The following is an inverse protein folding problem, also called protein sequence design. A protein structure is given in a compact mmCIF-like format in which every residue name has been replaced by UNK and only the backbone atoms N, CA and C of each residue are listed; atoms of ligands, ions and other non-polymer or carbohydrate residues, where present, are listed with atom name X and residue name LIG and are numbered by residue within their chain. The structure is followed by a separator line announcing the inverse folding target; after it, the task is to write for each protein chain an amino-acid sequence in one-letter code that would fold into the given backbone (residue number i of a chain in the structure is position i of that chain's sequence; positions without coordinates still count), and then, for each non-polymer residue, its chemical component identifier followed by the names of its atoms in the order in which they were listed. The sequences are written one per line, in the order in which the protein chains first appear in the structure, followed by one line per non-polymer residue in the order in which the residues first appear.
data_IF_347271647090
#
_entry.id   IF_347271647090
#
_cell.length_a   1.000
_cell.length_b   1.000
_cell.length_c   1.000
_cell.angle_alpha   90.00
_cell.angle_beta   90.00
_cell.angle_gamma   90.00
#
_symmetry.space_group_name_H-M   'P 1'
#
loop_
_entity.id
_entity.type
_entity.pdbx_description
1 polymer ?
#
# COMPACT_ATOMS: atom_id res chain seq x y z
N UNK A 1 -5.44 13.48 16.06
CA UNK A 1 -5.87 13.37 14.64
C UNK A 1 -6.77 14.07 14.21
N UNK A 2 -7.83 15.13 15.13
CA UNK A 2 -8.21 15.65 14.68
C UNK A 2 -8.13 17.35 13.70
N UNK A 3 -6.42 17.81 14.21
CA UNK A 3 -5.89 18.85 13.69
C UNK A 3 -5.53 18.32 12.26
N UNK A 4 -5.48 16.89 11.55
CA UNK A 4 -5.35 16.85 10.39
C UNK A 4 -6.35 16.68 9.33
N UNK A 5 -7.95 15.78 10.04
CA UNK A 5 -8.94 15.67 9.88
C UNK A 5 -9.11 14.98 8.19
N UNK A 6 -9.33 15.69 7.55
CA UNK A 6 -9.54 15.57 5.89
C UNK A 6 -8.20 15.62 4.82
N UNK A 7 -6.99 15.98 5.44
CA UNK A 7 -5.46 15.88 5.02
C UNK A 7 -5.20 14.67 4.95
N UNK A 8 -5.68 13.78 6.54
CA UNK A 8 -5.38 12.32 6.04
C UNK A 8 -5.67 10.83 5.35
N UNK A 9 -4.80 10.92 3.93
CA UNK A 9 -4.49 10.35 3.44
C UNK A 9 -4.98 8.53 3.34
N UNK A 10 -3.77 8.43 4.53
CA UNK A 10 -4.20 6.66 5.50
C UNK A 10 -3.96 6.91 6.38
N UNK A 11 -3.87 5.92 7.29
CA UNK A 11 -4.17 5.28 8.64
C UNK A 11 -3.71 4.16 8.53
N UNK A 12 -2.36 3.62 9.37
CA UNK A 12 -2.33 2.70 9.91
C UNK A 12 -2.11 2.39 11.12
N UNK A 13 -1.64 1.14 12.09
CA UNK A 13 -1.13 1.14 13.66
C UNK A 13 -0.26 2.20 14.28
N UNK A 14 0.26 2.27 13.16
CA UNK A 14 1.64 3.64 13.78
C UNK A 14 2.20 4.21 12.87
N UNK A 15 1.85 4.17 11.36
CA UNK A 15 2.00 5.23 10.43
C UNK A 15 0.71 6.15 9.80
N UNK A 16 1.04 7.50 10.00
CA UNK A 16 0.16 8.23 9.15
C UNK A 16 0.67 8.31 7.43
N UNK A 17 -0.10 8.62 6.62
CA UNK A 17 0.44 9.01 5.52
C UNK A 17 -1.09 10.59 5.12
N UNK A 18 -0.22 11.64 5.15
CA UNK A 18 -1.03 13.12 5.04
C UNK A 18 -0.42 14.24 3.94
N UNK A 19 -1.54 14.67 3.64
CA UNK A 19 -1.28 15.81 2.54
C UNK A 19 -0.95 17.02 3.36
N UNK A 20 0.94 17.68 3.45
CA UNK A 20 0.99 18.63 4.12
C UNK A 20 0.41 19.68 3.30
N UNK A 21 0.51 20.72 3.89
CA UNK A 21 0.19 21.77 3.70
C UNK A 21 1.34 23.04 4.08
N UNK A 22 2.84 22.71 4.88
CA UNK A 22 3.33 23.64 5.76
C UNK A 22 2.77 24.38 7.10
N UNK A 23 1.86 24.00 7.62
CA UNK A 23 1.64 24.27 8.36
C UNK A 23 0.47 23.47 9.61
N UNK A 24 0.13 21.93 9.13
CA UNK A 24 -0.77 21.59 9.67
C UNK A 24 -0.10 19.76 10.01
N UNK A 25 1.81 20.06 9.37
CA UNK A 25 2.68 18.77 10.19
C UNK A 25 2.57 18.43 11.41
N UNK A 26 2.24 17.33 11.78
CA UNK A 26 2.51 16.95 13.28
C UNK A 26 3.52 17.02 13.80
N UNK A 27 4.16 17.78 15.31
CA UNK A 27 5.49 17.82 15.41
C UNK A 27 6.28 16.65 15.34
N UNK A 28 7.47 16.51 15.58
CA UNK A 28 8.41 15.48 15.23
C UNK A 28 9.17 15.24 16.22
N UNK A 29 9.48 14.06 16.89
CA UNK A 29 10.22 13.84 18.37
C UNK A 29 10.84 12.83 18.05
N UNK A 30 11.64 12.32 19.07
CA UNK A 30 12.91 11.16 19.46
C UNK A 30 11.63 10.20 20.74
N UNK A 31 11.02 10.37 21.02
CA UNK A 31 10.67 10.27 22.24
C UNK A 31 9.66 8.76 22.08
N UNK A 32 9.09 7.67 23.16
CA UNK A 32 8.34 6.86 22.89
C UNK A 32 6.85 7.77 22.25
N UNK A 33 6.33 7.64 21.50
CA UNK A 33 5.28 8.00 21.37
C UNK A 33 4.85 9.02 20.29
N UNK A 34 5.89 9.79 20.27
CA UNK A 34 6.65 10.83 18.96
C UNK A 34 6.53 10.54 17.66
N UNK A 35 5.95 11.43 16.78
CA UNK A 35 5.77 10.84 15.16
C UNK A 35 7.50 10.90 14.85
N UNK A 36 7.91 10.29 14.43
CA UNK A 36 9.23 9.95 13.28
C UNK A 36 9.01 10.44 12.02
N UNK A 37 9.83 10.78 11.32
CA UNK A 37 9.70 10.92 10.12
C UNK A 37 10.63 9.65 9.42
N UNK A 38 9.47 8.58 8.41
CA UNK A 38 10.06 7.94 7.54
C UNK A 38 10.83 7.89 6.54
N UNK A 39 10.54 9.29 6.01
CA UNK A 39 10.85 9.79 4.67
C UNK A 39 12.85 10.46 4.49
N UNK A 40 13.05 10.37 5.55
CA UNK A 40 14.34 11.00 5.77
C UNK A 40 14.09 12.36 5.17
N UNK A 41 13.51 13.22 5.44
CA UNK A 41 13.16 14.46 4.58
C UNK A 41 12.35 14.60 2.88
N UNK A 42 12.46 13.13 2.21
CA UNK A 42 11.66 13.47 1.07
C UNK A 42 10.24 13.17 1.41
N UNK A 43 9.57 14.10 0.12
CA UNK A 43 8.13 14.40 -0.13
C UNK A 43 7.35 13.27 -0.76
N UNK A 44 6.35 12.90 -0.31
CA UNK A 44 5.66 11.71 -1.51
C UNK A 44 4.77 12.85 -2.60
N UNK A 45 5.39 12.77 -3.53
CA UNK A 45 4.87 13.45 -4.75
C UNK A 45 3.25 12.97 -5.21
N UNK A 46 3.62 11.29 -5.37
CA UNK A 46 2.35 10.87 -5.60
C UNK A 46 2.11 9.69 -4.64
N UNK A 47 0.38 9.56 -4.14
CA UNK A 47 0.33 8.64 -3.07
C UNK A 47 -1.05 7.69 -4.02
N UNK A 48 -1.07 6.34 -4.03
CA UNK A 48 -2.10 5.40 -4.46
C UNK A 48 -2.16 4.30 -3.52
N UNK A 49 -3.92 4.45 -2.83
CA UNK A 49 -4.28 3.81 -1.83
C UNK A 49 -4.90 2.74 -3.31
N UNK A 50 -4.74 1.06 -2.93
CA UNK A 50 -5.30 -0.09 -3.19
C UNK A 50 -6.14 -0.71 -2.32
N UNK A 51 -6.68 0.19 -1.02
CA UNK A 51 -6.99 -0.64 0.01
C UNK A 51 -6.49 -0.71 1.51
N UNK A 52 -7.00 -1.31 2.54
CA UNK A 52 -5.78 -1.66 3.65
C UNK A 52 -4.78 -2.56 3.25
N UNK A 53 -3.65 -2.15 3.80
CA UNK A 53 -2.25 -2.22 3.36
C UNK A 53 -2.33 -3.09 2.00
N UNK A 54 -2.61 -1.82 1.54
CA UNK A 54 -1.85 -2.26 0.06
C UNK A 54 -1.81 -0.70 -0.54
N UNK A 55 -0.57 -0.08 -0.75
CA UNK A 55 -0.43 1.47 -1.15
C UNK A 55 0.87 1.24 -1.40
N UNK A 56 1.02 2.19 -2.54
CA UNK A 56 2.13 2.74 -3.12
C UNK A 56 2.38 3.81 -2.99
N UNK A 57 3.14 4.17 -3.28
CA UNK A 57 3.85 5.86 -3.48
C UNK A 57 5.20 6.39 -4.01
N UNK A 58 5.49 7.07 -4.89
CA UNK A 58 6.66 7.84 -5.52
C UNK A 58 6.72 9.04 -4.42
N UNK A 59 7.86 9.09 -4.44
CA UNK A 59 8.69 10.30 -3.61
C UNK A 59 8.98 11.63 -4.43
N UNK A 60 9.40 12.55 -4.31
CA UNK A 60 10.11 13.72 -4.92
C UNK A 60 11.23 13.36 -5.54
N UNK A 61 12.31 12.36 -4.61
CA UNK A 61 13.88 11.77 -5.43
C UNK A 61 13.46 10.85 -6.60
N UNK A 62 11.85 10.43 -6.87
CA UNK A 62 11.81 9.23 -7.77
C UNK A 62 11.69 8.00 -6.88
N UNK A 63 11.74 7.66 -5.52
CA UNK A 63 11.70 6.40 -5.31
C UNK A 63 10.20 5.94 -5.46
N UNK A 64 10.06 4.60 -5.13
CA UNK A 64 9.16 3.76 -5.38
C UNK A 64 8.60 3.26 -4.56
N UNK A 65 7.39 3.22 -3.79
CA UNK A 65 7.63 1.97 -2.80
C UNK A 65 6.29 1.40 -2.82
N UNK A 66 5.90 0.01 -2.77
CA UNK A 66 4.69 -0.86 -3.03
C UNK A 66 5.02 -1.58 -2.01
N UNK A 67 3.28 -1.09 -1.22
CA UNK A 67 3.16 -2.11 0.04
C UNK A 67 2.01 -3.45 -0.15
N UNK A 68 2.57 -4.49 -0.23
CA UNK A 68 0.75 -5.24 -0.84
C UNK A 68 0.99 -6.60 0.74
N UNK A 69 0.10 -6.24 1.43
CA UNK A 69 0.06 -7.46 2.26
C UNK A 69 -0.63 -8.76 2.05
N UNK A 70 0.36 -10.06 1.93
CA UNK A 70 -0.35 -11.29 1.07
C UNK A 70 0.16 -11.75 0.17
N UNK A 71 1.20 -11.19 -0.31
CA UNK A 71 2.12 -11.23 -1.45
C UNK A 71 3.60 -11.20 -1.05
N UNK A 72 4.29 -11.75 -1.76
CA UNK A 72 5.54 -11.76 -1.35
C UNK A 72 6.15 -11.15 -2.71
N UNK A 73 7.13 -9.92 -2.30
CA UNK A 73 7.55 -9.03 -3.29
C UNK A 73 8.97 -9.56 -3.73
N UNK A 74 9.09 -10.34 -4.26
CA UNK A 74 10.56 -10.77 -5.14
C UNK A 74 10.57 -10.34 -6.18
N UNK A 75 11.76 -10.19 -6.77
CA UNK A 75 12.29 -9.56 -8.30
C UNK A 75 11.16 -9.48 -9.27
N UNK A 76 10.27 -10.88 -9.33
CA UNK A 76 9.77 -10.88 -11.00
C UNK A 76 8.59 -10.57 -10.60
N UNK A 77 7.72 -10.90 -8.76
CA UNK A 77 6.76 -10.15 -8.59
C UNK A 77 6.75 -8.70 -8.79
N UNK A 78 7.67 -7.91 -8.02
CA UNK A 78 7.45 -6.79 -8.61
C UNK A 78 8.25 -6.16 -9.57
N UNK A 79 8.41 -6.59 -10.38
CA UNK A 79 8.13 -6.26 -11.96
C UNK A 79 6.58 -6.18 -12.82
N UNK A 80 6.18 -7.37 -12.16
CA UNK A 80 4.59 -7.19 -12.58
C UNK A 80 3.63 -6.16 -11.53
N UNK A 81 4.29 -6.37 -10.26
CA UNK A 81 3.12 -5.28 -9.70
C UNK A 81 4.23 -4.05 -9.02
N UNK A 82 4.06 -3.25 -10.04
CA UNK A 82 4.82 -2.13 -9.62
C UNK A 82 4.09 -0.76 -9.21
N UNK A 83 4.37 0.44 -8.91
CA UNK A 83 3.70 1.36 -8.82
C UNK A 83 3.26 1.66 -10.39
N UNK A 84 3.47 1.45 -11.05
CA UNK A 84 2.55 1.59 -12.40
C UNK A 84 1.56 0.74 -12.39
N UNK A 85 1.49 -0.04 -12.08
CA UNK A 85 0.65 -1.33 -12.01
C UNK A 85 -0.42 -1.09 -11.22
N UNK A 86 -0.32 -0.86 -10.30
CA UNK A 86 -1.11 -0.62 -9.06
C UNK A 86 -1.57 0.41 -9.81
N UNK A 87 -1.31 1.79 -10.03
CA UNK A 87 -1.66 3.07 -10.59
C UNK A 87 -2.54 2.81 -11.27
N UNK A 88 -2.38 1.82 -12.89
CA UNK A 88 -3.23 1.93 -13.67
C UNK A 88 -4.63 1.24 -13.38
N UNK A 89 -4.50 -0.32 -12.11
CA UNK A 89 -5.88 -0.72 -11.63
C UNK A 89 -6.59 0.43 -10.94
N UNK A 90 -6.23 1.16 -10.06
CA UNK A 90 -6.54 2.12 -8.92
C UNK A 90 -7.68 2.81 -10.30
N UNK A 91 -7.11 3.38 -11.33
CA UNK A 91 -7.33 4.49 -12.14
C UNK A 91 -8.30 4.20 -13.40
N UNK A 92 -8.40 2.51 -13.85
CA UNK A 92 -8.93 2.23 -14.25
C UNK A 92 -10.42 1.75 -13.91
N UNK A 93 -10.55 1.61 -12.56
CA UNK A 93 -11.94 1.69 -11.84
C UNK A 93 -12.23 0.26 -12.08
N UNK A 94 -11.59 -0.74 -12.89
CA UNK A 94 -12.14 -2.02 -13.00
C UNK A 94 -11.73 -3.00 -11.51
N UNK A 95 -12.62 -2.99 -11.00
CA UNK A 95 -12.41 -4.06 -9.69
C UNK A 95 -12.47 -5.47 -9.95
N UNK A 96 -12.44 -5.95 -11.52
CA UNK A 96 -12.61 -7.24 -11.84
C UNK A 96 -10.96 -7.68 -12.47
N UNK A 97 -10.17 -6.75 -12.35
CA UNK A 97 -8.69 -6.42 -13.37
C UNK A 97 -8.47 -7.34 -12.23
N UNK A 98 -7.08 -8.19 -13.00
CA UNK A 98 -6.25 -8.74 -11.58
C UNK A 98 -4.79 -8.88 -12.25
N UNK A 99 -4.00 -9.05 -11.55
CA UNK A 99 -1.89 -9.31 -11.86
C UNK A 99 -2.08 -10.59 -11.42
N UNK A 100 -2.02 -11.88 -11.87
CA UNK A 100 -1.14 -12.48 -12.11
C UNK A 100 0.44 -13.03 -11.46
N UNK A 101 0.94 -13.24 -10.06
CA UNK A 101 1.78 -13.37 -9.59
C UNK A 101 2.05 -14.73 -9.58
N UNK A 102 3.22 -15.20 -10.38
CA UNK A 102 3.97 -16.25 -10.03
C UNK A 102 4.57 -16.53 -9.46
N UNK A 103 5.13 -17.03 -8.43
CA UNK A 103 6.51 -17.72 -7.02
C UNK A 103 6.19 -18.95 -7.52
N UNK A 104 7.64 -19.14 -8.26
CA UNK A 104 8.27 -20.45 -8.36
C UNK A 104 8.46 -20.90 -7.85
N UNK A 105 9.17 -20.49 -6.87
CA UNK A 105 10.18 -21.28 -5.16
C UNK A 105 9.31 -21.15 -3.78
N UNK A 106 7.64 -21.28 -3.52
CA UNK A 106 7.33 -20.78 -2.58
C UNK A 106 7.51 -22.25 -1.72
N UNK A 107 8.19 -22.15 -0.29
CA UNK A 107 8.45 -22.89 0.55
C UNK A 107 7.53 -23.66 1.24
N UNK A 108 7.24 -24.52 1.09
CA UNK A 108 5.72 -25.13 1.64
C UNK A 108 6.31 -26.44 2.80
N UNK A 109 5.54 -26.14 4.38
CA UNK A 109 6.15 -27.39 5.33
C UNK A 109 5.12 -28.01 5.11
N UNK A 110 5.56 -29.67 5.06
CA UNK A 110 4.19 -30.45 5.64
C UNK A 110 4.84 -30.82 7.00
N UNK A 111 4.44 -30.63 8.04
CA UNK A 111 4.40 -30.54 9.43
C UNK A 111 4.21 -32.04 9.58
N UNK A 112 3.32 -32.58 8.74
CA UNK A 112 2.77 -34.24 9.49
C UNK A 112 3.95 -35.40 9.01
N UNK A 113 4.43 -35.01 7.73
CA UNK A 113 5.88 -35.77 7.10
C UNK A 113 7.07 -35.19 7.62
N UNK A 114 6.86 -33.83 8.46
CA UNK A 114 8.34 -32.96 8.57
C UNK A 114 9.46 -33.13 7.38
N UNK A 115 8.76 -32.08 6.09
CA UNK A 115 9.39 -32.44 4.93
C UNK A 115 9.13 -31.02 4.67
N UNK A 116 9.73 -30.36 3.82
CA UNK A 116 9.89 -28.82 3.22
C UNK A 116 10.16 -29.29 1.66
N UNK A 117 9.14 -28.27 0.98
CA UNK A 117 9.53 -28.84 -0.32
C UNK A 117 8.80 -27.27 -1.01
N UNK A 118 9.47 -27.12 -2.82
CA UNK A 118 9.38 -25.74 -3.40
C UNK A 118 8.14 -26.35 -3.93
N UNK A 119 7.03 -25.64 -4.05
CA UNK A 119 6.00 -25.63 -4.94
C UNK A 119 5.70 -24.11 -5.59
N UNK A 120 5.55 -24.75 -7.07
CA UNK A 120 4.84 -23.52 -7.87
C UNK A 120 4.00 -22.73 -7.33
N UNK A 121 3.29 -21.22 -7.57
CA UNK A 121 2.19 -20.78 -6.97
C UNK A 121 2.10 -19.86 -7.63
N UNK A 122 0.88 -19.28 -8.57
CA UNK A 122 -0.18 -18.62 -8.91
C UNK A 122 -0.90 -17.83 -8.12
N UNK A 123 -0.46 -16.61 -7.61
CA UNK A 123 -1.36 -16.02 -6.59
C UNK A 123 -2.39 -14.64 -7.45
N UNK A 124 -3.19 -14.35 -7.84
CA UNK A 124 -3.78 -13.29 -8.09
C UNK A 124 -3.92 -11.78 -7.27
N UNK A 125 -3.52 -11.40 -7.85
CA UNK A 125 -3.70 -9.66 -7.03
C UNK A 125 -4.50 -9.33 -7.73
N UNK A 126 -5.48 -8.74 -6.87
CA UNK A 126 -6.95 -8.04 -6.87
C UNK A 126 -6.71 -6.46 -5.75
N UNK A 127 -7.23 -5.39 -6.39
CA UNK A 127 -7.65 -4.02 -5.64
C UNK A 127 -9.18 -4.50 -4.73
N UNK A 128 -9.03 -4.43 -3.44
CA UNK A 128 -10.34 -4.77 -2.55
C UNK A 128 -10.27 -3.66 -2.16
N UNK A 129 -11.09 -2.70 -2.17
CA UNK A 129 -11.54 -0.96 -1.53
C UNK A 129 -13.04 -1.09 -1.25
N UNK A 130 -13.22 -2.07 0.23
CA UNK A 130 -14.67 -2.54 0.28
C UNK A 130 -14.80 -1.14 1.60
N UNK A 131 -14.04 -0.59 2.22
CA UNK A 131 -14.02 -0.22 3.12
C UNK A 131 -14.75 1.45 2.76
N UNK A 132 -14.47 1.94 1.86
CA UNK A 132 -14.68 3.67 1.49
C UNK A 132 -15.23 3.34 0.21
N UNK A 133 -16.41 4.16 -0.29
CA UNK A 133 -16.61 4.76 -1.00
C UNK A 133 -16.09 5.77 -2.37
N UNK A 134 -15.69 5.12 -3.38
CA UNK A 134 -14.76 6.01 -3.92
C UNK A 134 -15.94 6.86 -5.22
N UNK A 135 -15.48 7.81 -4.88
CA UNK A 135 -16.72 8.66 -6.10
C UNK A 135 -15.61 8.90 -7.67
N UNK A 136 -16.51 9.21 -8.59
CA UNK A 136 -15.91 9.76 -9.73
C UNK A 136 -14.50 11.06 -10.10
N UNK A 137 -14.60 11.79 -8.94
CA UNK A 137 -13.17 12.06 -8.58
C UNK A 137 -12.32 11.88 -7.35
N UNK A 138 -12.29 10.81 -7.66
CA UNK A 138 -11.44 9.95 -6.74
C UNK A 138 -11.30 10.19 -5.39
N UNK A 139 -12.16 11.30 -5.05
CA UNK A 139 -12.60 11.49 -3.68
C UNK A 139 -13.41 10.04 -2.98
N UNK A 140 -13.17 9.87 -1.19
CA UNK A 140 -13.20 8.72 -0.44
C UNK A 140 -14.02 9.02 0.42
N UNK A 141 -15.48 8.14 0.60
CA UNK A 141 -16.31 8.70 1.68
C UNK A 141 -16.21 7.39 2.77
N UNK A 142 -16.27 7.40 3.94
CA UNK A 142 -16.93 6.39 4.59
C UNK A 142 -18.36 5.89 4.03
N UNK A 143 -18.84 4.65 4.85
CA UNK A 143 -19.85 3.94 4.52
C UNK A 143 -21.12 4.61 5.52
N UNK A 144 -21.92 5.03 5.28
CA UNK A 144 -23.16 5.81 6.48
C UNK A 144 -23.15 7.17 6.38
N UNK A 145 -22.51 7.90 5.33
CA UNK A 145 -22.89 9.28 5.42
C UNK A 145 -23.85 9.27 4.73
#
# INVERSE_FOLDING_TARGET
MDKLGEAVLYHDTDSIIYASNGKNDPPLGNFLGDFTDELDGEIITTFISGGPKNYAYRTSQGKTCCKVRGFTLNFQNNQSLNFESIKHLVCSLDRKATIPLNDAAKIIRDAKRRKVSNVQQTKLYRIVYDKRVIKEDFSTLPYGY
#
